data_IF_371978797977
#
_entry.id   IF_371978797977
#
_cell.length_a   1.000
_cell.length_b   1.000
_cell.length_c   1.000
_cell.angle_alpha   90.00
_cell.angle_beta   90.00
_cell.angle_gamma   90.00
#
_symmetry.space_group_name_H-M   'P 1'
#
loop_
_entity.id
_entity.type
_entity.pdbx_description
1 polymer ?
#
# COMPACT_ATOMS: atom_id res chain seq x y z
N UNK A 1 45.31 -44.87 47.33
CA UNK A 1 43.74 -44.93 46.88
C UNK A 1 43.18 -44.24 45.79
N UNK A 2 43.38 -44.66 45.05
CA UNK A 2 42.33 -44.80 43.74
C UNK A 2 41.55 -44.08 42.89
N UNK A 3 41.30 -43.56 41.85
CA UNK A 3 42.02 -43.99 40.41
C UNK A 3 41.18 -42.79 39.82
N UNK A 4 42.30 -42.23 38.75
CA UNK A 4 41.95 -41.44 36.88
C UNK A 4 40.66 -41.27 37.18
N UNK A 5 40.32 -40.08 35.49
CA UNK A 5 39.12 -39.97 35.11
C UNK A 5 39.33 -40.40 33.83
N UNK A 6 38.02 -40.70 33.32
CA UNK A 6 37.45 -40.48 31.65
C UNK A 6 35.95 -40.90 31.39
N UNK A 7 34.83 -40.48 31.13
CA UNK A 7 34.47 -40.43 29.94
C UNK A 7 33.74 -39.28 29.01
N UNK A 8 34.78 -39.05 27.89
CA UNK A 8 34.44 -38.05 26.68
C UNK A 8 32.82 -38.31 25.69
N UNK A 9 32.07 -38.00 25.39
CA UNK A 9 31.12 -38.16 24.19
C UNK A 9 30.88 -36.23 23.82
N UNK A 10 31.62 -35.70 23.00
CA UNK A 10 30.78 -35.37 21.69
C UNK A 10 29.30 -35.35 21.41
N UNK A 11 28.75 -34.28 20.91
CA UNK A 11 28.07 -34.26 19.43
C UNK A 11 27.53 -32.65 19.88
N UNK A 12 27.82 -32.02 19.12
CA UNK A 12 27.75 -31.17 18.05
C UNK A 12 26.03 -30.47 17.84
N UNK A 13 26.33 -29.15 17.08
CA UNK A 13 25.50 -29.03 16.28
C UNK A 13 23.99 -28.28 17.02
N UNK A 14 24.45 -26.60 16.92
CA UNK A 14 23.16 -25.63 16.06
C UNK A 14 21.75 -26.25 16.86
N UNK A 15 20.99 -25.25 17.45
CA UNK A 15 19.95 -24.10 16.77
C UNK A 15 20.07 -22.61 17.12
N UNK A 16 20.94 -21.88 16.70
CA UNK A 16 20.03 -20.43 17.27
C UNK A 16 18.93 -20.71 16.61
N UNK A 17 17.82 -20.35 17.69
CA UNK A 17 16.31 -20.16 17.69
C UNK A 17 16.45 -18.38 17.14
N UNK A 18 16.45 -18.53 15.85
CA UNK A 18 15.33 -17.56 14.86
C UNK A 18 14.05 -17.83 15.64
N UNK A 19 14.13 -16.84 16.40
CA UNK A 19 12.77 -16.06 16.66
C UNK A 19 12.55 -15.07 15.26
N UNK A 20 12.03 -15.98 14.38
CA UNK A 20 11.28 -15.42 13.50
C UNK A 20 10.15 -14.70 14.76
N UNK A 21 9.58 -13.64 14.11
CA UNK A 21 8.47 -12.85 14.68
C UNK A 21 7.05 -13.63 14.24
N UNK A 22 6.60 -14.13 14.90
CA UNK A 22 5.20 -14.79 15.67
C UNK A 22 4.25 -14.16 13.73
N UNK A 23 4.28 -15.20 12.94
CA UNK A 23 3.50 -14.84 11.59
C UNK A 23 2.63 -13.84 12.13
N UNK A 24 2.95 -12.37 11.86
CA UNK A 24 2.03 -11.71 12.00
C UNK A 24 0.65 -11.78 11.78
N UNK A 25 -0.16 -11.83 12.33
CA UNK A 25 -1.80 -12.19 12.25
C UNK A 25 -2.18 -11.26 11.49
N UNK A 26 -2.57 -11.87 10.24
CA UNK A 26 -3.12 -11.37 8.89
C UNK A 26 -4.31 -11.12 8.82
N UNK A 27 -4.77 -10.17 9.28
CA UNK A 27 -5.77 -9.27 9.51
C UNK A 27 -6.06 -9.14 7.85
N UNK A 28 -7.44 -8.88 7.72
CA UNK A 28 -7.86 -8.93 5.90
C UNK A 28 -7.23 -7.91 6.01
N UNK A 29 -6.26 -7.70 4.79
CA UNK A 29 -6.14 -6.39 4.31
C UNK A 29 -7.64 -5.86 3.09
N UNK A 30 -7.67 -4.88 3.36
CA UNK A 30 -8.25 -4.61 2.11
C UNK A 30 -7.78 -3.96 0.97
N UNK A 31 -8.30 -4.57 -0.12
CA UNK A 31 -7.36 -4.03 -1.76
C UNK A 31 -8.01 -2.90 -1.96
N UNK A 32 -7.39 -2.15 -2.65
CA UNK A 32 -8.07 -0.94 -3.20
C UNK A 32 -7.12 -0.67 -3.93
N UNK A 33 -7.31 -0.13 -5.77
CA UNK A 33 -6.82 0.14 -6.42
C UNK A 33 -7.08 1.51 -6.63
N UNK A 34 -5.61 2.59 -7.11
CA UNK A 34 -5.52 3.60 -7.33
C UNK A 34 -5.33 4.01 -8.79
N UNK A 35 -5.93 5.05 -9.83
CA UNK A 35 -5.78 5.25 -10.78
C UNK A 35 -5.47 6.67 -11.08
N UNK A 36 -4.37 7.21 -11.79
CA UNK A 36 -4.34 8.05 -12.79
C UNK A 36 -4.50 8.58 -13.90
N UNK A 37 -6.29 9.41 -13.90
CA UNK A 37 -6.54 9.48 -15.31
C UNK A 37 -6.90 11.09 -15.39
N UNK A 38 -6.55 11.61 -16.33
CA UNK A 38 -7.45 12.96 -16.55
C UNK A 38 -6.87 14.33 -15.79
N UNK A 39 -5.50 14.10 -15.58
CA UNK A 39 -4.95 15.20 -14.24
C UNK A 39 -5.67 14.59 -12.93
N UNK A 40 -6.38 13.63 -12.72
CA UNK A 40 -6.81 13.23 -10.98
C UNK A 40 -6.79 11.91 -10.50
N UNK A 41 -6.92 11.89 -9.49
CA UNK A 41 -6.59 10.68 -8.80
C UNK A 41 -8.23 9.83 -8.22
N UNK A 42 -8.17 8.71 -8.85
CA UNK A 42 -9.21 8.27 -8.22
C UNK A 42 -8.74 6.84 -7.22
N UNK A 43 -10.07 6.39 -6.76
CA UNK A 43 -9.58 5.14 -5.91
C UNK A 43 -10.82 4.19 -5.74
N UNK A 44 -10.70 3.01 -6.52
CA UNK A 44 -12.05 2.01 -6.20
C UNK A 44 -11.33 1.19 -5.12
N UNK A 45 -12.71 0.31 -4.40
CA UNK A 45 -12.44 -1.19 -3.52
C UNK A 45 -13.01 -2.19 -4.56
N UNK A 46 -13.04 -3.51 -3.23
CA UNK A 46 -13.60 -4.72 -3.85
C UNK A 46 -15.39 -4.53 -4.09
N UNK A 47 -15.91 -3.20 -4.01
CA UNK A 47 -17.17 -3.23 -4.35
C UNK A 47 -17.71 -2.59 -5.86
N UNK A 48 -16.59 -2.02 -6.42
CA UNK A 48 -16.76 -1.39 -7.97
C UNK A 48 -17.03 0.12 -7.46
N UNK A 49 -16.80 0.57 -6.63
CA UNK A 49 -17.42 1.64 -5.97
C UNK A 49 -15.88 2.37 -6.29
N UNK A 50 -16.10 3.72 -7.47
CA UNK A 50 -14.88 4.51 -7.80
C UNK A 50 -15.23 5.94 -6.84
N UNK A 51 -14.19 6.48 -6.46
CA UNK A 51 -14.12 8.11 -5.66
C UNK A 51 -13.14 8.84 -6.72
N UNK A 52 -13.40 10.13 -6.64
CA UNK A 52 -12.57 10.86 -6.80
C UNK A 52 -11.22 11.55 -5.38
N UNK A 53 -10.11 11.35 -5.33
CA UNK A 53 -9.36 11.78 -4.08
C UNK A 53 -9.09 12.62 -4.28
N UNK A 54 -8.70 13.38 -5.53
CA UNK A 54 -8.07 14.43 -5.67
C UNK A 54 -7.21 14.54 -7.28
N UNK A 55 -6.41 15.93 -7.26
CA UNK A 55 -5.83 16.26 -7.87
C UNK A 55 -4.31 15.47 -8.41
N UNK A 56 -3.91 14.98 -9.86
CA UNK A 56 -2.85 14.84 -9.87
C UNK A 56 -2.25 15.04 -11.38
N UNK A 57 -1.32 15.88 -11.62
CA UNK A 57 -0.79 16.78 -12.82
C UNK A 57 0.43 17.36 -12.95
N UNK A 58 1.02 16.57 -14.26
CA UNK A 58 2.36 17.49 -14.65
C UNK A 58 2.25 18.61 -14.18
N UNK A 59 3.81 19.01 -13.48
CA UNK A 59 4.21 20.56 -13.39
C UNK A 59 5.54 20.87 -14.01
N UNK A 60 6.27 22.07 -14.01
CA UNK A 60 7.65 22.50 -14.44
C UNK A 60 8.36 21.18 -14.52
N UNK A 61 8.96 20.85 -13.42
CA UNK A 61 9.36 19.68 -12.64
C UNK A 61 9.35 18.53 -12.24
N UNK A 62 8.16 18.32 -13.23
CA UNK A 62 7.85 16.41 -12.93
C UNK A 62 6.36 16.20 -12.62
N UNK A 63 5.79 15.50 -11.85
CA UNK A 63 4.02 15.52 -11.21
C UNK A 63 4.29 15.92 -10.03
N UNK A 64 2.85 16.25 -9.62
CA UNK A 64 2.69 16.91 -7.68
C UNK A 64 1.33 15.73 -7.96
N UNK A 65 1.06 15.63 -7.20
CA UNK A 65 -0.25 15.29 -6.00
C UNK A 65 -0.80 15.96 -5.03
N UNK A 66 -2.20 16.49 -5.38
CA UNK A 66 -3.10 16.52 -3.86
C UNK A 66 -3.78 15.75 -3.73
N UNK A 67 -4.03 15.51 -2.60
CA UNK A 67 -5.33 14.45 -2.74
C UNK A 67 -6.75 14.96 -1.18
N UNK A 68 -7.63 15.15 -1.60
CA UNK A 68 -8.49 15.64 -1.00
C UNK A 68 -8.63 15.21 0.76
N UNK A 69 -9.53 16.01 1.94
CA UNK A 69 -9.56 15.23 2.95
C UNK A 69 -8.43 15.95 4.18
N UNK A 70 -8.75 15.37 5.45
CA UNK A 70 -8.62 15.52 6.84
C UNK A 70 -6.74 15.52 6.77
N UNK A 71 -6.33 16.61 7.15
CA UNK A 71 -5.02 16.13 6.21
C UNK A 71 -4.49 16.37 4.99
N UNK A 72 -3.53 17.32 4.87
CA UNK A 72 -3.14 17.07 3.50
C UNK A 72 -2.28 16.08 3.11
N UNK A 73 -2.70 15.34 2.16
CA UNK A 73 -1.55 14.68 1.81
C UNK A 73 -0.79 15.06 0.48
N UNK A 74 -0.03 15.78 -0.22
CA UNK A 74 0.47 15.93 -1.35
C UNK A 74 1.79 15.89 -1.22
N UNK A 75 2.18 16.04 -2.27
CA UNK A 75 3.70 15.87 -2.46
C UNK A 75 3.88 16.28 -4.13
N UNK A 76 5.55 16.50 -4.43
CA UNK A 76 6.08 16.94 -5.99
C UNK A 76 7.31 16.43 -6.12
N UNK A 77 7.74 16.46 -7.07
CA UNK A 77 9.21 15.97 -7.94
C UNK A 77 9.38 14.55 -8.35
N UNK A 78 8.12 14.07 -8.71
CA UNK A 78 7.99 12.56 -9.43
C UNK A 78 8.46 12.39 -10.73
N UNK A 79 9.19 11.75 -11.25
CA UNK A 79 9.52 11.96 -12.72
C UNK A 79 7.95 11.58 -13.65
N UNK A 80 7.17 10.59 -12.99
CA UNK A 80 6.19 10.01 -14.17
C UNK A 80 4.32 9.59 -12.75
N UNK A 81 3.22 10.03 -13.21
CA UNK A 81 2.35 9.48 -12.77
C UNK A 81 2.40 8.30 -11.85
N UNK A 82 3.39 7.39 -12.45
CA UNK A 82 3.18 6.02 -11.64
C UNK A 82 3.58 6.10 -10.32
N UNK A 83 5.06 7.07 -10.48
CA UNK A 83 5.82 7.20 -8.65
C UNK A 83 5.42 7.84 -8.14
N UNK A 84 4.50 8.82 -8.86
CA UNK A 84 3.40 9.30 -7.65
C UNK A 84 2.38 8.75 -6.99
N UNK A 85 1.68 7.64 -7.91
CA UNK A 85 0.66 6.93 -7.76
C UNK A 85 1.55 5.83 -6.44
N UNK A 86 2.86 5.24 -6.40
CA UNK A 86 3.16 4.65 -5.35
C UNK A 86 3.42 5.11 -3.74
N UNK A 87 3.96 6.27 -4.63
CA UNK A 87 4.11 7.37 -3.22
C UNK A 87 2.94 7.65 -2.39
N UNK A 88 1.48 8.23 -3.16
CA UNK A 88 0.31 8.13 -2.59
C UNK A 88 -0.06 6.93 -1.89
N UNK A 89 0.10 4.98 -2.63
CA UNK A 89 -0.66 4.50 -1.83
C UNK A 89 0.75 4.01 -0.77
N UNK A 90 1.72 4.25 -0.61
CA UNK A 90 2.69 4.49 0.67
C UNK A 90 2.05 5.28 1.46
N UNK A 91 1.48 6.36 1.51
CA UNK A 91 1.46 7.20 2.32
C UNK A 91 -0.11 7.64 2.94
N UNK A 92 -0.81 6.82 2.52
CA UNK A 92 -2.49 7.01 2.44
C UNK A 92 -2.35 5.60 3.35
N UNK A 93 -3.59 5.79 4.28
CA UNK A 93 -4.16 4.76 5.01
C UNK A 93 -5.14 4.22 5.33
N UNK A 94 -5.68 2.93 5.92
CA UNK A 94 -7.02 2.31 5.51
C UNK A 94 -8.30 3.63 5.73
N UNK A 95 -7.88 3.98 7.49
CA UNK A 95 -8.59 4.81 8.20
C UNK A 95 -8.82 6.15 6.93
N UNK A 96 -7.97 6.58 6.53
CA UNK A 96 -8.36 7.77 5.34
C UNK A 96 -9.03 7.33 3.99
N UNK A 97 -8.81 6.16 3.44
CA UNK A 97 -9.36 5.76 2.16
C UNK A 97 -10.93 5.40 2.79
N UNK A 98 -11.07 4.81 3.94
CA UNK A 98 -12.80 4.56 4.63
C UNK A 98 -13.54 5.86 4.57
N UNK A 99 -12.60 6.64 5.10
CA UNK A 99 -13.61 8.18 5.48
C UNK A 99 -13.73 8.43 3.96
N UNK A 100 -12.94 8.68 3.17
CA UNK A 100 -12.99 9.37 1.37
C UNK A 100 -14.50 8.64 1.39
N UNK A 101 -14.41 7.35 0.87
CA UNK A 101 -15.21 6.38 0.43
C UNK A 101 -16.80 6.62 1.22
N UNK A 102 -16.55 7.00 2.05
CA UNK A 102 -18.03 7.21 3.33
C UNK A 102 -18.64 8.34 2.93
N UNK A 103 -17.38 9.84 2.77
CA UNK A 103 -17.87 10.83 2.28
C UNK A 103 -17.95 11.43 1.17
N UNK A 104 -17.22 10.52 0.27
CA UNK A 104 -17.51 10.90 -1.19
C UNK A 104 -18.30 10.28 -2.09
N UNK A 105 -19.05 10.78 -3.27
CA UNK A 105 -19.82 10.28 -4.11
C UNK A 105 -19.38 9.08 -4.65
N UNK A 106 -20.01 8.36 -5.12
CA UNK A 106 -19.38 7.44 -6.41
C UNK A 106 -19.76 7.60 -7.67
N UNK A 107 -18.83 7.59 -8.18
CA UNK A 107 -18.55 8.00 -9.92
C UNK A 107 -18.65 6.67 -10.93
N UNK A 108 -19.30 5.75 -10.16
CA UNK A 108 -19.40 4.24 -10.49
C UNK A 108 -19.96 4.08 -11.98
N UNK A 109 -21.39 4.55 -12.47
CA UNK A 109 -21.84 3.97 -13.79
C UNK A 109 -22.16 5.30 -14.60
N UNK A 110 -22.66 6.60 -13.42
CA UNK A 110 -23.33 7.37 -14.36
C UNK A 110 -21.82 8.92 -14.69
N UNK A 111 -20.75 8.57 -14.54
CA UNK A 111 -19.84 9.82 -14.55
C UNK A 111 -18.23 9.01 -14.41
N UNK A 112 -18.22 7.89 -15.14
CA UNK A 112 -16.92 6.89 -14.85
C UNK A 112 -15.88 8.07 -15.65
N UNK A 113 -14.80 7.95 -15.31
CA UNK A 113 -13.59 8.54 -16.20
C UNK A 113 -13.39 7.31 -16.89
N UNK A 114 -12.43 7.55 -17.77
CA UNK A 114 -11.41 6.43 -18.54
C UNK A 114 -10.48 6.21 -17.57
N UNK A 115 -10.85 5.46 -16.97
CA UNK A 115 -9.92 4.65 -15.97
C UNK A 115 -8.39 3.35 -16.55
N UNK A 116 -9.53 3.22 -17.67
CA UNK A 116 -9.11 1.57 -18.59
C UNK A 116 -7.97 1.72 -18.84
N UNK A 117 -6.98 2.33 -19.68
CA UNK A 117 -6.44 2.70 -20.02
C UNK A 117 -5.24 3.93 -19.07
N UNK A 118 -5.61 4.08 -17.65
CA UNK A 118 -4.79 4.43 -17.05
C UNK A 118 -3.62 4.34 -16.41
N UNK A 119 -2.49 5.01 -15.94
CA UNK A 119 -1.57 4.07 -14.31
C UNK A 119 -2.88 4.02 -13.37
N UNK A 120 -2.18 2.91 -13.26
CA UNK A 120 -3.14 2.04 -11.82
C UNK A 120 -2.10 1.74 -10.86
N UNK A 121 -2.30 1.37 -9.81
CA UNK A 121 -1.96 0.64 -8.31
C UNK A 121 -2.44 0.13 -7.63
N UNK A 122 -2.55 -1.26 -7.29
CA UNK A 122 -3.38 -1.95 -6.48
C UNK A 122 -2.45 -1.58 -5.07
N UNK A 123 -3.51 -1.56 -3.91
CA UNK A 123 -2.90 -1.22 -2.75
C UNK A 123 -3.41 -1.96 -1.66
N UNK A 124 -2.74 -3.10 -0.30
CA UNK A 124 -3.49 -3.57 0.37
C UNK A 124 -3.22 -2.94 1.59
N UNK A 125 -4.14 -2.73 2.43
CA UNK A 125 -4.32 -1.38 3.67
C UNK A 125 -4.69 -2.22 4.79
N UNK A 126 -4.22 -2.20 5.66
CA UNK A 126 -4.49 -3.23 6.58
C UNK A 126 -5.41 -2.02 7.66
N UNK A 127 -6.09 -2.26 8.31
CA UNK A 127 -7.17 -1.16 9.11
C UNK A 127 -6.66 -0.60 10.61
N UNK A 128 -5.47 -1.86 10.75
CA UNK A 128 -4.70 -1.17 11.70
C UNK A 128 -3.70 -0.21 11.77
N UNK A 129 -4.05 0.49 10.68
CA UNK A 129 -2.68 0.96 10.21
C UNK A 129 -1.52 1.03 9.26
N UNK A 130 -1.59 -0.66 9.09
CA UNK A 130 0.10 -0.71 8.62
C UNK A 130 -0.46 -0.64 6.83
N UNK A 131 0.41 -0.03 6.24
CA UNK A 131 0.10 0.06 4.75
C UNK A 131 1.15 -1.01 4.47
N UNK A 132 0.63 -2.36 3.59
CA UNK A 132 1.47 -3.13 3.18
C UNK A 132 1.45 -2.86 1.57
N UNK A 133 2.53 -2.39 0.70
CA UNK A 133 2.78 -2.27 -0.20
C UNK A 133 2.13 -3.66 -1.23
N UNK A 134 0.74 -3.82 -1.86
CA UNK A 134 0.40 -5.21 -2.40
C UNK A 134 1.60 -5.30 -3.67
N UNK A 135 2.58 -5.81 -4.24
CA UNK A 135 3.04 -5.87 -4.91
C UNK A 135 2.27 -7.44 -5.65
N UNK A 136 2.40 -7.21 -7.35
CA UNK A 136 2.53 -6.73 -8.16
C UNK A 136 1.92 -6.51 -9.35
N UNK A 137 1.83 -6.13 -10.33
CA UNK A 137 1.36 -5.65 -11.70
C UNK A 137 2.19 -6.43 -12.17
N UNK A 138 1.95 -7.81 -12.63
CA UNK A 138 2.94 -8.40 -13.91
C UNK A 138 2.54 -8.46 -14.88
N UNK A 139 3.59 -8.12 -15.85
CA UNK A 139 4.21 -7.45 -17.30
C UNK A 139 2.91 -8.01 -18.41
#
# INVERSE_FOLDING_TARGET
MTSRPSHTDATDATDATDAAPPPAESHPAHTFTLYASGGRVYASNVRDKLIDLGALAPQAQGWAYQLDGDGRVEAEGFDDARQALAHIAASITFLYLDGQFTALQDLGDRARPDVRGAPQIQVALDPRGQARPAIDAAA
#
